data_IF_938849284941
#
_entry.id   IF_938849284941
#
_cell.length_a   1.000
_cell.length_b   1.000
_cell.length_c   1.000
_cell.angle_alpha   90.00
_cell.angle_beta   90.00
_cell.angle_gamma   90.00
#
_symmetry.space_group_name_H-M   'P 1'
#
loop_
_entity.id
_entity.type
_entity.pdbx_description
1 polymer ?
#
# COMPACT_ATOMS: atom_id res chain seq x y z
N UNK A 1 -7.65 2.81 3.18
CA UNK A 1 -6.27 2.97 2.44
C UNK A 1 -6.85 4.29 2.50
N UNK A 2 -5.66 5.09 1.98
CA UNK A 2 -5.86 6.48 1.11
C UNK A 2 -5.37 7.16 -0.14
N UNK A 3 -5.34 7.80 -0.93
CA UNK A 3 -4.95 7.93 -2.49
C UNK A 3 -3.31 7.70 -2.64
N UNK A 4 -2.86 8.17 -1.63
CA UNK A 4 -1.45 8.26 -1.20
C UNK A 4 -0.56 6.75 -1.10
N UNK A 5 -1.34 5.41 -0.65
CA UNK A 5 -0.94 4.53 -0.53
C UNK A 5 -0.92 3.73 -1.48
N UNK A 6 -2.02 3.80 -2.68
CA UNK A 6 -1.97 3.63 -4.36
C UNK A 6 -0.73 3.77 -4.90
N UNK A 7 -0.34 5.41 -4.98
CA UNK A 7 0.89 5.93 -5.44
C UNK A 7 2.11 5.40 -4.36
N UNK A 8 1.77 5.26 -3.46
CA UNK A 8 3.01 4.64 -2.97
C UNK A 8 3.63 3.16 -3.42
N UNK A 9 2.38 2.27 -3.25
CA UNK A 9 2.53 1.13 -4.43
C UNK A 9 3.01 1.44 -5.76
N UNK A 10 2.48 1.82 -6.40
CA UNK A 10 2.43 2.10 -8.00
C UNK A 10 4.37 2.35 -8.15
N UNK A 11 4.72 3.44 -6.73
CA UNK A 11 6.68 3.84 -6.81
C UNK A 11 6.63 2.65 -6.81
N UNK A 12 6.52 2.01 -5.58
CA UNK A 12 7.60 0.92 -5.19
C UNK A 12 7.56 -0.06 -6.34
N UNK A 13 6.64 -0.49 -7.07
CA UNK A 13 6.61 -1.11 -8.44
C UNK A 13 7.23 -0.88 -9.44
N UNK A 14 7.32 0.71 -9.95
CA UNK A 14 8.17 1.44 -10.65
C UNK A 14 9.44 1.62 -10.60
N UNK A 15 9.94 1.92 -9.40
CA UNK A 15 11.47 2.22 -8.88
C UNK A 15 11.57 0.82 -8.44
N UNK A 16 11.31 -0.32 -7.66
CA UNK A 16 11.69 -1.09 -7.29
C UNK A 16 11.86 -1.22 -5.88
N UNK A 17 12.05 0.30 -5.05
CA UNK A 17 11.82 0.22 -4.05
C UNK A 17 11.58 1.93 -3.44
N UNK A 18 10.58 1.93 -2.43
CA UNK A 18 10.35 2.87 -1.50
C UNK A 18 10.47 3.15 -0.09
N UNK A 19 11.24 4.90 -0.56
CA UNK A 19 11.76 5.34 0.62
C UNK A 19 10.95 6.86 1.27
N UNK A 20 11.01 7.30 2.32
CA UNK A 20 10.12 8.23 2.65
C UNK A 20 10.58 9.53 2.17
N UNK A 21 12.42 9.22 2.03
CA UNK A 21 13.49 10.40 1.60
C UNK A 21 13.07 10.86 -0.02
N UNK A 22 13.37 9.67 -0.16
CA UNK A 22 13.52 9.51 -2.36
C UNK A 22 12.16 10.28 -2.71
N UNK A 23 11.04 9.70 -2.23
CA UNK A 23 9.85 10.08 -2.31
C UNK A 23 9.00 11.72 -2.36
N UNK A 24 10.10 12.40 -0.84
CA UNK A 24 9.70 13.33 -0.87
C UNK A 24 10.52 14.39 -1.71
N UNK A 25 11.71 14.30 -1.84
CA UNK A 25 12.28 14.88 -2.70
C UNK A 25 11.99 14.67 -4.69
N UNK A 26 11.40 13.58 -5.07
CA UNK A 26 10.38 13.69 -6.03
C UNK A 26 9.54 14.14 -6.20
N UNK A 27 9.54 15.14 -5.81
CA UNK A 27 7.98 16.20 -5.71
C UNK A 27 7.09 15.79 -6.64
N UNK A 28 6.50 14.80 -6.47
CA UNK A 28 4.93 14.00 -6.54
C UNK A 28 4.62 13.67 -6.06
N UNK A 29 4.83 13.28 -4.55
CA UNK A 29 4.17 13.15 -3.67
C UNK A 29 4.15 14.82 -2.74
N UNK A 30 3.19 15.29 -2.64
CA UNK A 30 2.14 16.49 -2.29
C UNK A 30 2.28 16.38 -0.47
N UNK A 31 2.92 15.12 0.12
CA UNK A 31 2.67 15.19 1.51
C UNK A 31 3.83 15.13 1.83
N UNK A 32 3.65 15.41 3.25
CA UNK A 32 5.31 15.59 4.32
C UNK A 32 5.67 14.14 4.68
N UNK A 33 6.97 13.93 4.63
CA UNK A 33 8.00 12.84 5.01
C UNK A 33 7.62 11.61 6.01
N UNK A 34 7.04 12.43 7.12
CA UNK A 34 6.49 12.31 7.78
C UNK A 34 5.05 11.42 7.69
N UNK A 35 4.57 11.89 6.58
CA UNK A 35 3.37 11.06 6.37
C UNK A 35 3.49 10.15 5.47
N UNK A 36 4.26 10.34 4.77
CA UNK A 36 5.04 9.30 3.88
C UNK A 36 5.36 7.88 4.70
N UNK A 37 6.09 8.10 5.46
CA UNK A 37 6.83 7.27 6.68
C UNK A 37 5.52 6.33 7.06
N UNK A 38 4.99 6.69 7.80
CA UNK A 38 3.28 7.01 8.67
C UNK A 38 2.59 5.69 7.73
N UNK A 39 2.71 5.85 6.03
CA UNK A 39 1.75 5.06 5.26
C UNK A 39 2.78 3.95 4.70
N UNK A 40 3.85 3.81 4.53
CA UNK A 40 5.08 2.62 4.28
C UNK A 40 4.79 1.75 4.91
N UNK A 41 4.99 2.51 6.99
CA UNK A 41 4.70 1.39 7.70
C UNK A 41 3.40 0.61 7.61
N UNK A 42 2.39 1.62 7.81
CA UNK A 42 1.04 1.10 7.69
C UNK A 42 0.75 -0.38 5.91
N UNK A 43 1.18 0.09 4.96
CA UNK A 43 1.71 -0.91 4.00
C UNK A 43 2.47 -2.41 4.37
N UNK A 44 3.23 -1.99 5.00
CA UNK A 44 3.83 -3.54 5.81
C UNK A 44 3.47 -4.14 6.04
N UNK A 45 2.83 -2.78 7.64
CA UNK A 45 1.66 -3.66 8.68
C UNK A 45 0.57 -5.33 8.07
N UNK A 46 0.71 -4.56 6.80
CA UNK A 46 -0.93 -5.25 5.82
C UNK A 46 -0.15 -5.90 4.11
N UNK A 47 1.23 -6.18 4.53
CA UNK A 47 1.95 -7.59 3.94
C UNK A 47 2.13 -6.73 2.26
N UNK A 48 1.43 -6.05 1.68
CA UNK A 48 1.25 -5.08 0.51
C UNK A 48 2.83 -4.28 0.40
N UNK A 49 3.55 -4.41 1.43
CA UNK A 49 5.19 -3.71 1.58
C UNK A 49 6.14 -4.64 2.27
N UNK A 50 7.48 -5.27 1.98
CA UNK A 50 8.16 -5.30 2.40
C UNK A 50 9.50 -4.67 3.31
N UNK A 51 9.56 -4.31 4.21
CA UNK A 51 10.98 -3.11 5.04
C UNK A 51 12.04 -3.81 4.97
N UNK A 52 12.95 -3.59 4.19
CA UNK A 52 14.32 -4.05 4.21
C UNK A 52 15.22 -3.42 5.08
N UNK A 53 14.84 -2.27 6.12
CA UNK A 53 16.16 -1.68 6.52
C UNK A 53 16.10 -0.31 6.57
N UNK A 54 16.71 0.20 7.26
CA UNK A 54 16.64 2.16 6.85
C UNK A 54 15.80 2.64 6.13
N UNK A 55 14.53 2.18 6.59
CA UNK A 55 13.35 3.03 6.18
C UNK A 55 13.50 2.73 4.56
N UNK A 56 14.01 1.63 3.79
CA UNK A 56 13.61 1.27 2.33
C UNK A 56 12.81 0.08 2.54
N UNK A 57 11.86 -0.05 1.63
CA UNK A 57 10.70 -0.78 1.59
C UNK A 57 10.24 -1.37 0.24
N UNK A 58 10.11 -2.74 -0.16
CA UNK A 58 10.07 -2.92 -1.60
C UNK A 58 8.32 -3.78 -1.65
N UNK A 59 8.18 -3.95 -2.70
CA UNK A 59 6.41 -4.30 -3.03
C UNK A 59 6.52 -5.93 -2.88
N UNK A 60 5.62 -6.48 -2.52
CA UNK A 60 5.03 -7.66 -2.39
C UNK A 60 4.37 -8.42 -3.48
N UNK A 61 4.36 -9.62 -3.65
CA UNK A 61 3.36 -10.18 -4.64
C UNK A 61 2.23 -9.87 -4.43
N UNK A 62 2.05 -9.78 -2.86
CA UNK A 62 0.37 -8.94 -2.97
C UNK A 62 -0.07 -7.67 -2.74
N UNK A 63 1.29 -6.76 -2.65
CA UNK A 63 1.06 -5.53 -3.11
C UNK A 63 0.99 -5.67 -4.78
N UNK A 64 1.74 -6.22 -5.31
CA UNK A 64 1.32 -6.33 -6.84
C UNK A 64 -0.18 -7.19 -7.38
N UNK A 65 -0.37 -8.42 -6.90
CA UNK A 65 -1.49 -8.41 -6.59
C UNK A 65 -2.83 -7.40 -6.63
N UNK A 66 -2.73 -6.23 -5.70
CA UNK A 66 -3.43 -5.46 -5.19
C UNK A 66 -3.31 -3.57 -6.25
N UNK A 67 -2.32 -3.98 -6.92
CA UNK A 67 -2.46 -3.20 -7.98
C UNK A 67 -2.90 -3.32 -9.32
N UNK A 68 -2.84 -4.90 -9.88
CA UNK A 68 -3.57 -5.39 -10.80
C UNK A 68 -4.91 -5.44 -10.88
N UNK A 69 -5.51 -4.99 -9.55
CA UNK A 69 -6.55 -5.45 -9.66
C UNK A 69 -7.47 -6.61 -9.83
N UNK A 70 -6.65 -7.91 -8.97
CA UNK A 70 -6.84 -9.00 -8.77
C UNK A 70 -7.15 -9.04 -7.47
N UNK A 71 -6.74 -7.84 -6.22
CA UNK A 71 -7.29 -7.87 -4.79
C UNK A 71 -8.74 -6.65 -5.18
N UNK A 72 -9.63 -6.54 -4.65
CA UNK A 72 -10.75 -5.70 -4.26
C UNK A 72 -10.47 -5.32 -3.64
N UNK A 73 -10.08 -3.80 -3.23
CA UNK A 73 -9.32 -3.02 -2.12
C UNK A 73 -10.74 -3.07 -0.83
N UNK A 74 -12.05 -3.95 -1.59
CA UNK A 74 -12.53 -3.79 -0.32
C UNK A 74 -12.66 -5.59 0.74
N UNK A 75 -12.09 -5.73 0.20
CA UNK A 75 -11.81 -7.50 0.98
C UNK A 75 -10.99 -7.45 2.47
N UNK A 76 -10.33 -6.04 2.43
CA UNK A 76 -9.32 -5.77 3.17
C UNK A 76 -9.30 -4.99 4.67
N UNK A 77 -10.90 -5.17 4.71
CA UNK A 77 -11.61 -4.75 5.84
C UNK A 77 -12.65 -5.73 6.45
N UNK A 78 -12.20 -6.55 7.18
CA UNK A 78 -13.19 -7.91 7.64
C UNK A 78 -13.56 -7.25 8.88
N UNK A 79 -14.61 -6.24 8.65
CA UNK A 79 -15.51 -6.13 10.36
C UNK A 79 -17.03 -7.19 9.03
N UNK A 80 -17.08 -8.45 9.84
CA UNK A 80 -18.00 -8.85 10.04
C UNK A 80 -19.46 -8.11 9.49
N UNK A 81 -19.80 -8.86 8.90
CA UNK A 81 -21.29 -9.02 8.49
C UNK A 81 -22.04 -10.31 7.81
N UNK A 82 -21.75 -11.17 8.53
CA UNK A 82 -22.72 -12.59 7.95
C UNK A 82 -24.30 -11.92 7.78
N UNK A 83 -24.73 -12.34 6.35
CA UNK A 83 -25.82 -12.32 6.08
C UNK A 83 -26.21 -13.34 4.81
N UNK A 84 -26.13 -14.88 4.92
CA UNK A 84 -26.41 -15.61 3.95
C UNK A 84 -28.07 -15.11 4.07
N UNK A 85 -28.50 -15.82 2.90
CA UNK A 85 -29.39 -16.62 2.16
C UNK A 85 -30.26 -16.21 0.87
N UNK A 86 -30.26 -17.12 0.14
CA UNK A 86 -31.02 -16.96 -1.08
C UNK A 86 -33.02 -17.16 -0.86
N UNK A 87 -33.20 -16.85 -1.77
CA UNK A 87 -34.29 -17.44 -2.74
C UNK A 87 -35.39 -16.88 -3.24
N UNK A 88 -35.62 -17.73 -5.18
CA UNK A 88 -36.91 -17.51 -5.54
C UNK A 88 -37.87 -16.16 -5.80
#
# INVERSE_FOLDING_TARGET
MTIWDDRILEWAQQNESASAAVMKDSEYFQVSRSSLSRRLKKLSEKGLLQHLGNGVYVITAIGEDYLEGDLDAKSLNSESSSEDTASA
#
